data_IF_704333548873
#
_entry.id   IF_704333548873
#
_cell.length_a   1.000
_cell.length_b   1.000
_cell.length_c   1.000
_cell.angle_alpha   90.00
_cell.angle_beta   90.00
_cell.angle_gamma   90.00
#
_symmetry.space_group_name_H-M   'P 1'
#
loop_
_entity.id
_entity.type
_entity.pdbx_description
1 polymer ?
#
# COMPACT_ATOMS: atom_id res chain seq x y z
N UNK A 1 -47.33 19.06 -41.06
CA UNK A 1 -46.50 19.74 -40.26
C UNK A 1 -46.36 18.66 -38.89
N UNK A 2 -46.07 17.50 -39.06
CA UNK A 2 -46.36 16.41 -37.75
C UNK A 2 -44.78 15.89 -37.11
N UNK A 3 -44.79 16.60 -35.86
CA UNK A 3 -43.60 16.46 -35.17
C UNK A 3 -43.87 14.57 -34.61
N UNK A 4 -42.87 14.48 -34.96
CA UNK A 4 -42.30 13.33 -34.10
C UNK A 4 -41.53 13.39 -32.86
N UNK A 5 -42.62 13.09 -31.86
CA UNK A 5 -42.05 12.75 -30.17
C UNK A 5 -41.55 11.47 -30.22
N UNK A 6 -40.22 11.46 -30.41
CA UNK A 6 -39.62 10.12 -29.24
C UNK A 6 -39.48 10.16 -28.29
N UNK A 7 -39.16 8.85 -27.52
CA UNK A 7 -39.62 8.58 -25.96
C UNK A 7 -37.85 8.84 -25.63
N UNK A 8 -37.67 9.81 -25.29
CA UNK A 8 -36.66 10.25 -23.86
C UNK A 8 -37.46 10.80 -23.00
N UNK A 9 -38.01 9.25 -22.10
CA UNK A 9 -38.73 10.05 -20.74
C UNK A 9 -38.16 9.59 -19.50
N UNK A 10 -37.12 10.05 -19.06
CA UNK A 10 -37.07 9.71 -17.66
C UNK A 10 -36.21 8.27 -16.56
N UNK A 11 -34.89 8.38 -16.71
CA UNK A 11 -34.60 7.66 -15.73
C UNK A 11 -33.73 8.13 -14.93
N UNK A 12 -33.87 9.36 -14.25
CA UNK A 12 -33.37 9.99 -13.32
C UNK A 12 -34.72 9.92 -12.37
N UNK A 13 -34.63 8.66 -11.64
CA UNK A 13 -35.01 8.74 -9.61
C UNK A 13 -35.36 6.88 -9.74
N UNK A 14 -33.89 6.82 -8.95
CA UNK A 14 -34.25 5.94 -7.87
C UNK A 14 -32.76 5.20 -6.99
N UNK A 15 -31.47 6.14 -7.16
CA UNK A 15 -30.53 5.54 -6.24
C UNK A 15 -31.25 6.26 -4.92
N UNK A 16 -31.83 5.45 -4.23
CA UNK A 16 -32.41 5.89 -2.88
C UNK A 16 -31.07 4.62 -1.87
N UNK A 17 -30.33 5.04 -1.44
CA UNK A 17 -28.98 3.69 -0.75
C UNK A 17 -29.56 3.22 -0.10
N UNK A 18 -29.90 1.82 -0.67
CA UNK A 18 -30.22 0.50 0.29
C UNK A 18 -29.20 0.80 1.34
N UNK A 19 -28.96 1.57 2.35
CA UNK A 19 -28.26 1.56 3.96
C UNK A 19 -28.75 0.52 4.93
N UNK A 20 -29.27 -0.44 4.40
CA UNK A 20 -29.70 -1.61 5.39
C UNK A 20 -29.31 -2.95 5.25
N UNK A 21 -28.26 -3.34 6.22
CA UNK A 21 -27.74 -4.91 6.25
C UNK A 21 -26.68 -5.13 5.53
N UNK A 22 -25.73 -4.59 5.83
CA UNK A 22 -24.49 -5.13 5.79
C UNK A 22 -24.25 -6.23 6.87
N UNK A 23 -24.30 -7.62 6.11
CA UNK A 23 -24.33 -8.72 7.37
C UNK A 23 -22.94 -8.97 6.93
N UNK A 24 -21.61 -8.51 7.60
CA UNK A 24 -20.82 -9.19 8.12
C UNK A 24 -20.81 -10.66 8.22
N UNK A 25 -19.97 -11.41 7.59
CA UNK A 25 -20.27 -13.12 8.35
C UNK A 25 -18.84 -12.97 9.29
N UNK A 26 -19.58 -13.03 10.90
CA UNK A 26 -18.24 -13.31 11.99
C UNK A 26 -17.40 -14.54 11.54
N UNK A 27 -16.59 -14.71 10.88
CA UNK A 27 -15.62 -15.86 10.60
C UNK A 27 -15.21 -16.52 11.73
N UNK A 28 -15.48 -17.70 12.04
CA UNK A 28 -14.57 -17.97 12.84
C UNK A 28 -13.17 -18.65 12.96
N UNK A 29 -12.16 -18.62 13.57
CA UNK A 29 -10.97 -19.08 13.38
C UNK A 29 -10.65 -20.17 12.14
N UNK A 30 -11.32 -21.41 12.51
CA UNK A 30 -10.88 -22.21 11.50
C UNK A 30 -11.19 -22.09 9.78
N UNK A 31 -12.34 -21.40 10.28
CA UNK A 31 -12.98 -20.90 8.87
C UNK A 31 -12.06 -20.12 8.06
N UNK A 32 -11.45 -18.66 9.30
CA UNK A 32 -10.28 -17.98 8.29
C UNK A 32 -9.15 -18.43 7.87
N UNK A 33 -8.71 -19.88 8.40
CA UNK A 33 -7.61 -20.00 8.07
C UNK A 33 -7.89 -21.32 7.10
N UNK A 34 -9.08 -21.96 6.92
CA UNK A 34 -9.63 -22.68 5.70
C UNK A 34 -9.35 -22.04 4.09
N UNK A 35 -10.32 -20.40 4.18
CA UNK A 35 -10.97 -19.61 3.47
C UNK A 35 -8.91 -18.85 2.92
N UNK A 36 -8.36 -18.38 3.79
CA UNK A 36 -7.10 -18.03 3.31
C UNK A 36 -6.18 -18.41 2.42
N UNK A 37 -6.42 -19.97 2.64
CA UNK A 37 -5.73 -20.91 1.77
C UNK A 37 -6.48 -21.15 -0.14
N UNK A 38 -7.64 -20.52 0.05
CA UNK A 38 -7.61 -20.76 -1.44
C UNK A 38 -9.16 -19.45 -1.80
N UNK A 39 -9.69 -18.70 -0.99
CA UNK A 39 -10.20 -17.40 -1.34
C UNK A 39 -9.10 -16.18 -1.88
N UNK A 40 -8.99 -15.27 -3.27
CA UNK A 40 -8.10 -14.04 -3.70
C UNK A 40 -8.55 -12.91 -2.64
N UNK A 41 -9.74 -13.04 -2.00
CA UNK A 41 -10.17 -11.93 -1.35
C UNK A 41 -11.03 -12.62 -0.33
N UNK A 42 -10.52 -11.71 1.11
CA UNK A 42 -11.39 -12.36 2.33
C UNK A 42 -11.89 -10.96 2.97
N UNK A 43 -13.18 -10.35 3.96
CA UNK A 43 -13.61 -9.62 3.99
C UNK A 43 -14.66 -9.97 5.13
N UNK A 44 -13.85 -9.06 6.31
CA UNK A 44 -14.37 -9.71 7.84
C UNK A 44 -14.78 -8.78 8.66
N UNK A 45 -15.05 -9.19 9.66
CA UNK A 45 -14.98 -8.26 11.22
C UNK A 45 -14.04 -8.81 12.33
N UNK A 46 -13.63 -8.07 12.42
CA UNK A 46 -12.39 -8.09 13.46
C UNK A 46 -12.73 -8.30 15.37
N UNK A 47 -12.98 -8.88 16.37
CA UNK A 47 -13.00 -8.15 17.59
C UNK A 47 -11.69 -8.98 18.39
N UNK A 48 -11.54 -8.44 19.46
CA UNK A 48 -10.84 -8.36 20.31
C UNK A 48 -10.10 -10.17 20.18
N UNK A 49 -11.58 -10.52 20.34
CA UNK A 49 -10.88 -12.45 20.77
C UNK A 49 -10.66 -12.59 18.85
N UNK A 50 -10.55 -12.38 17.64
CA UNK A 50 -9.98 -12.47 16.29
C UNK A 50 -8.35 -12.81 16.74
N UNK A 51 -8.08 -14.08 16.10
CA UNK A 51 -6.60 -14.65 16.56
C UNK A 51 -6.27 -14.42 14.68
N UNK A 52 -5.57 -13.47 13.86
CA UNK A 52 -4.94 -13.50 12.77
C UNK A 52 -4.35 -14.80 12.59
N UNK A 53 -4.83 -15.52 11.66
CA UNK A 53 -3.43 -16.74 10.90
C UNK A 53 -2.29 -16.16 10.99
N UNK A 54 -1.25 -16.92 11.37
CA UNK A 54 0.08 -16.38 11.49
C UNK A 54 0.68 -16.01 9.97
N UNK A 55 0.37 -16.64 9.31
CA UNK A 55 0.87 -16.83 7.84
C UNK A 55 0.23 -15.67 6.92
N UNK A 56 -0.70 -15.48 7.55
CA UNK A 56 -1.68 -14.70 6.80
C UNK A 56 -0.94 -13.61 5.57
N UNK A 57 -0.01 -12.88 6.53
CA UNK A 57 0.59 -11.89 6.14
C UNK A 57 2.17 -11.95 4.76
N UNK A 58 1.70 -13.33 4.86
CA UNK A 58 2.64 -14.34 3.59
C UNK A 58 1.87 -13.92 2.21
N UNK A 59 0.57 -14.00 2.47
CA UNK A 59 -0.38 -14.39 1.27
C UNK A 59 -0.83 -13.06 1.05
N UNK A 60 -0.89 -12.77 1.64
CA UNK A 60 -2.08 -11.58 1.34
C UNK A 60 -1.84 -10.28 2.00
N UNK A 61 -2.27 -8.81 1.03
CA UNK A 61 -2.36 -7.58 1.27
C UNK A 61 -3.07 -7.20 2.68
N UNK A 62 -2.71 -6.51 3.54
CA UNK A 62 -3.86 -6.60 4.66
C UNK A 62 -4.24 -5.30 5.18
N UNK A 63 -5.68 -5.29 4.93
CA UNK A 63 -6.15 -3.29 5.08
C UNK A 63 -7.23 -3.65 6.51
N UNK A 64 -6.81 -2.52 7.39
CA UNK A 64 -7.88 -2.64 8.58
C UNK A 64 -8.31 -1.31 8.59
N UNK A 65 -9.37 -1.10 8.64
CA UNK A 65 -9.93 -0.03 9.48
C UNK A 65 -10.96 -0.28 10.72
N UNK A 66 -10.13 0.38 11.67
CA UNK A 66 -10.55 0.27 12.96
C UNK A 66 -11.96 1.21 13.51
N UNK A 67 -12.69 0.49 13.84
CA UNK A 67 -14.21 0.72 13.88
C UNK A 67 -14.57 1.27 15.78
N UNK A 68 -13.50 0.48 16.55
CA UNK A 68 -13.68 1.08 17.77
C UNK A 68 -12.17 -0.10 18.30
N UNK A 69 -12.07 0.77 19.38
CA UNK A 69 -10.97 0.43 20.66
C UNK A 69 -9.70 0.76 19.37
N UNK A 70 -8.54 -0.10 20.06
CA UNK A 70 -7.20 -0.04 19.46
C UNK A 70 -6.73 -1.34 19.59
N UNK A 71 -5.72 -1.16 18.04
CA UNK A 71 -4.82 -2.72 17.83
C UNK A 71 -3.28 -2.16 17.65
N UNK A 72 -2.69 -2.78 18.57
CA UNK A 72 -1.30 -1.65 18.56
C UNK A 72 -0.33 -3.42 18.34
N UNK A 73 0.47 -3.19 17.32
CA UNK A 73 1.59 -3.85 16.49
C UNK A 73 3.08 -3.14 16.42
N UNK A 74 4.05 -4.24 16.20
CA UNK A 74 5.15 -3.66 15.91
C UNK A 74 5.68 -3.76 14.50
N UNK A 75 6.29 -3.07 14.18
CA UNK A 75 5.93 -2.72 12.56
C UNK A 75 7.96 -1.96 11.94
N UNK A 76 8.53 -3.01 11.78
CA UNK A 76 10.11 -2.35 11.30
C UNK A 76 10.85 -2.43 12.28
N UNK A 77 10.89 -3.01 13.64
CA UNK A 77 11.07 -2.30 14.75
C UNK A 77 10.45 -1.02 16.17
N UNK A 78 9.62 -0.81 15.14
CA UNK A 78 8.78 0.45 16.33
C UNK A 78 7.50 0.11 16.39
N UNK A 79 7.02 0.69 17.49
CA UNK A 79 6.00 0.23 18.09
C UNK A 79 4.88 0.74 17.39
N UNK A 80 3.35 0.54 16.76
CA UNK A 80 2.46 1.67 16.17
C UNK A 80 0.92 1.25 17.62
N UNK A 81 0.00 1.78 17.31
CA UNK A 81 -0.92 2.47 17.57
C UNK A 81 -2.13 2.87 16.86
N UNK A 82 -2.92 1.93 16.27
CA UNK A 82 -4.01 2.45 15.23
C UNK A 82 -5.31 2.57 16.05
N UNK A 83 -6.21 3.78 15.75
CA UNK A 83 -7.26 3.81 17.06
C UNK A 83 -8.68 3.74 15.89
N UNK A 84 -9.68 3.83 17.06
CA UNK A 84 -10.70 4.37 16.16
C UNK A 84 -11.06 5.52 15.01
N UNK A 85 -11.33 5.03 13.59
CA UNK A 85 -11.13 5.68 13.53
C UNK A 85 -10.04 6.38 12.07
N UNK A 86 -9.15 5.04 12.63
CA UNK A 86 -7.87 5.13 11.48
C UNK A 86 -7.62 4.12 10.94
N UNK A 87 -7.00 3.64 9.93
CA UNK A 87 -6.68 2.74 9.34
C UNK A 87 -5.53 2.43 9.06
N UNK A 88 -5.27 1.06 8.82
CA UNK A 88 -3.78 0.36 8.52
C UNK A 88 -3.36 -0.20 7.66
N UNK A 89 -2.49 -0.67 6.74
CA UNK A 89 -2.28 -0.91 5.92
C UNK A 89 -0.84 -1.71 5.68
N UNK A 90 -0.97 -3.17 5.48
CA UNK A 90 0.13 -4.02 5.29
C UNK A 90 0.56 -4.37 3.84
N UNK A 91 1.66 -4.20 3.65
CA UNK A 91 1.81 -5.15 1.84
C UNK A 91 1.98 -6.62 2.83
N UNK A 92 2.26 -7.68 1.33
CA UNK A 92 1.87 -8.68 1.86
C UNK A 92 3.65 -9.30 2.32
N UNK A 93 4.20 -9.65 2.89
CA UNK A 93 6.01 -9.84 3.28
C UNK A 93 5.98 -9.48 4.20
N UNK A 94 4.74 -7.99 4.79
CA UNK A 94 5.82 -7.24 5.52
C UNK A 94 5.88 -7.76 7.39
N UNK A 95 6.78 -7.50 8.02
CA UNK A 95 7.27 -8.36 9.53
C UNK A 95 6.48 -7.36 10.14
N UNK A 96 5.59 -7.88 10.87
CA UNK A 96 4.47 -7.58 11.74
C UNK A 96 4.62 -7.79 13.03
N UNK A 97 4.92 -7.91 14.29
CA UNK A 97 5.31 -8.48 15.31
C UNK A 97 4.08 -8.43 16.58
N UNK A 98 3.78 -8.45 17.60
CA UNK A 98 3.60 -8.24 19.21
C UNK A 98 1.79 -7.45 18.65
N UNK A 99 1.32 -8.35 17.88
CA UNK A 99 0.02 -7.78 17.66
C UNK A 99 -1.07 -8.31 19.09
N UNK A 100 -1.32 -6.59 19.30
CA UNK A 100 -2.73 -6.91 20.65
C UNK A 100 -3.80 -6.46 20.40
N UNK A 101 -4.66 -6.50 20.65
CA UNK A 101 -6.23 -5.67 20.62
C UNK A 101 -6.66 -5.30 22.09
N UNK A 102 -7.35 -3.80 22.21
CA UNK A 102 -8.05 -3.91 23.15
C UNK A 102 -9.06 -4.52 23.65
N UNK A 103 -9.60 -4.50 24.74
CA UNK A 103 -11.26 -5.15 25.11
C UNK A 103 -12.29 -4.97 24.41
N UNK A 104 -12.75 -3.84 23.75
CA UNK A 104 -13.93 -3.22 22.49
C UNK A 104 -13.02 -2.85 21.74
N UNK A 105 -12.11 -3.87 20.90
CA UNK A 105 -11.42 -3.72 19.47
C UNK A 105 -12.85 -4.22 18.59
N UNK A 106 -13.09 -3.42 17.46
CA UNK A 106 -14.17 -3.73 16.33
C UNK A 106 -13.43 -3.70 15.49
N UNK A 107 -12.87 -4.22 14.26
CA UNK A 107 -12.47 -3.51 12.84
C UNK A 107 -13.01 -4.26 11.64
N UNK A 108 -13.11 -3.83 10.40
CA UNK A 108 -13.29 -4.28 9.58
C UNK A 108 -11.76 -4.75 8.94
N UNK A 109 -11.72 -5.40 8.42
CA UNK A 109 -10.39 -6.12 7.83
C UNK A 109 -10.79 -6.66 6.19
N UNK A 110 -9.78 -6.38 5.45
CA UNK A 110 -9.76 -6.74 3.93
C UNK A 110 -8.67 -7.44 3.58
N UNK A 111 -8.31 -8.67 3.61
CA UNK A 111 -7.23 -9.68 2.92
C UNK A 111 -7.45 -9.31 1.67
N UNK A 112 -6.54 -9.06 1.00
CA UNK A 112 -6.85 -9.50 -0.45
C UNK A 112 -5.28 -9.80 -1.40
N UNK A 113 -5.56 -11.22 -2.05
CA UNK A 113 -4.25 -12.07 -2.30
C UNK A 113 -3.23 -11.88 -2.96
N UNK A 114 -2.12 -11.27 -2.41
CA UNK A 114 -0.39 -10.77 -2.99
C UNK A 114 -0.61 -11.04 -4.84
N UNK A 115 -0.80 -12.02 -5.59
CA UNK A 115 -0.73 -12.18 -6.81
C UNK A 115 -2.21 -11.07 -8.02
N UNK A 116 -2.73 -11.20 -7.22
CA UNK A 116 -4.62 -10.43 -7.39
C UNK A 116 -3.67 -8.72 -7.30
N UNK A 117 -3.47 -8.45 -6.30
CA UNK A 117 -3.10 -7.20 -6.19
C UNK A 117 -2.28 -6.31 -6.93
N UNK A 118 -0.99 -7.58 -7.12
CA UNK A 118 0.30 -6.83 -7.71
C UNK A 118 0.09 -7.30 -9.39
N UNK A 119 -0.64 -7.93 -9.56
CA UNK A 119 -0.72 -7.88 -11.33
C UNK A 119 -1.75 -6.95 -11.62
N UNK A 120 -2.74 -6.44 -10.47
CA UNK A 120 -3.56 -5.16 -11.11
C UNK A 120 -3.05 -4.03 -11.25
N UNK A 121 -1.71 -3.52 -10.57
CA UNK A 121 -1.24 -2.31 -10.24
C UNK A 121 -0.93 -1.46 -11.23
N UNK A 122 -2.10 0.09 -11.54
CA UNK A 122 -2.29 0.72 -12.54
C UNK A 122 -0.83 1.26 -13.16
N UNK A 123 -0.27 1.82 -12.12
CA UNK A 123 0.84 2.32 -12.65
C UNK A 123 2.17 1.97 -11.44
N UNK A 124 2.65 1.65 -11.93
CA UNK A 124 3.89 1.28 -10.42
C UNK A 124 4.49 2.26 -10.29
N UNK A 125 4.76 3.43 -10.80
CA UNK A 125 5.70 4.39 -10.49
C UNK A 125 4.91 4.87 -8.97
N UNK A 126 3.42 5.47 -8.96
CA UNK A 126 2.65 5.10 -7.59
C UNK A 126 2.41 3.99 -6.63
N UNK A 127 2.41 2.90 -7.14
CA UNK A 127 2.85 1.77 -6.06
C UNK A 127 4.23 1.51 -5.76
N UNK A 128 5.11 1.98 -6.04
CA UNK A 128 6.34 2.20 -5.28
C UNK A 128 6.16 3.42 -3.94
N UNK A 129 5.64 4.35 -4.62
CA UNK A 129 4.99 5.31 -4.31
C UNK A 129 4.28 4.68 -2.35
N UNK A 130 2.96 4.39 -2.99
CA UNK A 130 2.39 3.88 -1.78
C UNK A 130 3.07 3.00 -0.73
N UNK A 131 3.95 1.99 -1.33
CA UNK A 131 4.69 0.87 -0.51
C UNK A 131 5.69 1.72 0.16
N UNK A 132 6.72 2.49 -0.47
CA UNK A 132 7.45 3.23 0.46
C UNK A 132 6.69 4.41 1.76
N UNK A 133 5.71 5.37 1.50
CA UNK A 133 4.70 5.82 2.60
C UNK A 133 4.43 4.69 3.46
N UNK A 134 3.53 3.57 3.09
CA UNK A 134 3.03 2.76 4.28
C UNK A 134 3.98 1.77 4.69
N UNK A 135 5.13 1.69 4.47
CA UNK A 135 6.33 1.32 4.92
C UNK A 135 6.86 2.03 6.39
N UNK A 136 6.86 3.22 5.98
CA UNK A 136 7.06 4.63 7.34
C UNK A 136 6.17 4.76 7.95
N UNK A 137 4.44 4.92 7.36
CA UNK A 137 3.26 5.33 8.13
C UNK A 137 2.50 4.19 7.96
N UNK A 138 2.74 2.86 8.69
CA UNK A 138 1.47 1.88 8.62
C UNK A 138 -0.14 2.02 9.06
N UNK A 139 0.13 3.38 9.75
CA UNK A 139 -1.22 3.69 10.50
C UNK A 139 -1.76 5.19 9.55
N UNK A 140 -2.85 5.38 9.18
CA UNK A 140 -3.42 6.49 8.28
C UNK A 140 -4.38 6.89 8.83
N UNK A 141 -4.67 8.23 9.43
CA UNK A 141 -5.74 8.68 9.62
C UNK A 141 -6.72 9.46 8.68
N UNK A 142 -7.96 8.65 8.77
CA UNK A 142 -9.01 9.26 7.76
C UNK A 142 -9.29 10.53 8.01
N UNK A 143 -9.96 11.45 7.16
CA UNK A 143 -10.29 12.51 7.64
C UNK A 143 -11.49 12.86 8.10
N UNK A 144 -12.33 12.42 7.55
CA UNK A 144 -13.56 12.76 8.06
C UNK A 144 -14.62 11.31 7.78
N UNK A 145 -15.56 11.33 8.07
CA UNK A 145 -16.94 9.78 8.21
C UNK A 145 -17.21 9.68 6.74
N UNK A 146 -16.78 10.18 5.83
CA UNK A 146 -16.95 10.31 4.41
C UNK A 146 -15.95 9.28 4.00
N UNK A 147 -14.87 9.78 3.84
CA UNK A 147 -13.68 8.57 3.92
C UNK A 147 -13.71 7.36 4.07
N UNK A 148 -14.41 7.30 5.70
CA UNK A 148 -14.31 5.91 6.03
C UNK A 148 -15.59 5.29 5.18
N UNK A 149 -16.56 5.85 4.80
CA UNK A 149 -17.59 5.37 4.02
C UNK A 149 -17.19 4.82 3.08
N UNK A 150 -16.46 5.63 2.45
CA UNK A 150 -15.54 5.61 0.91
C UNK A 150 -14.88 4.04 0.66
N UNK A 151 -13.96 3.88 1.76
CA UNK A 151 -13.15 2.43 2.57
C UNK A 151 -14.14 1.59 2.07
N UNK A 152 -14.98 1.53 3.21
CA UNK A 152 -16.14 0.46 3.70
C UNK A 152 -16.46 0.04 2.24
N UNK A 153 -17.52 0.71 1.57
CA UNK A 153 -17.95 0.48 0.45
C UNK A 153 -17.19 0.03 -0.76
N UNK A 154 -15.78 0.36 -0.95
CA UNK A 154 -14.71 -0.16 -1.60
C UNK A 154 -14.41 -1.59 -1.27
N UNK A 155 -14.28 -1.70 0.09
CA UNK A 155 -13.71 -3.21 0.18
C UNK A 155 -15.16 -4.33 -0.18
N UNK A 156 -16.86 -3.31 0.02
CA UNK A 156 -17.33 -4.27 0.03
C UNK A 156 -17.68 -4.21 -1.48
N UNK A 157 -17.67 -3.72 -2.62
CA UNK A 157 -17.85 -3.79 -4.34
C UNK A 157 -16.60 -4.65 -4.64
N UNK A 158 -15.56 -4.79 -4.00
CA UNK A 158 -13.93 -5.79 -4.52
C UNK A 158 -14.48 -6.62 -3.77
N UNK A 159 -15.06 -7.16 -2.61
CA UNK A 159 -15.40 -8.40 -2.15
C UNK A 159 -16.87 -8.97 -3.22
N UNK A 160 -17.85 -8.25 -3.34
CA UNK A 160 -18.74 -8.77 -3.88
C UNK A 160 -18.69 -9.27 -5.39
N UNK A 161 -18.02 -8.91 -5.98
CA UNK A 161 -17.10 -8.99 -7.71
C UNK A 161 -16.39 -10.28 -7.76
N UNK A 162 -15.63 -10.40 -6.05
CA UNK A 162 -14.84 -11.18 -6.16
C UNK A 162 -15.61 -12.72 -6.18
N UNK A 163 -17.04 -12.66 -5.36
CA UNK A 163 -17.77 -13.43 -5.00
C UNK A 163 -18.86 -14.08 -6.26
N UNK A 164 -19.03 -12.65 -7.38
CA UNK A 164 -19.98 -13.22 -8.53
C UNK A 164 -19.05 -13.56 -9.66
N UNK A 165 -18.90 -15.31 -9.19
CA UNK A 165 -18.07 -16.28 -10.07
C UNK A 165 -18.88 -16.81 -11.57
N UNK A 166 -20.06 -16.79 -11.06
CA UNK A 166 -21.10 -16.89 -12.31
C UNK A 166 -21.21 -15.99 -13.48
N UNK A 167 -20.77 -14.88 -13.39
CA UNK A 167 -20.34 -13.35 -13.84
C UNK A 167 -19.94 -14.07 -15.34
N UNK A 168 -20.39 -14.20 -16.23
CA UNK A 168 -19.84 -14.34 -17.77
C UNK A 168 -18.38 -13.62 -18.31
N UNK A 169 -18.01 -12.47 -17.39
CA UNK A 169 -17.11 -11.44 -17.84
C UNK A 169 -15.95 -11.70 -16.13
N UNK A 170 -16.33 -12.88 -15.62
CA UNK A 170 -15.59 -12.56 -14.21
C UNK A 170 -14.98 -11.76 -14.21
N UNK A 171 -13.19 -12.63 -14.67
CA UNK A 171 -11.94 -11.97 -14.83
C UNK A 171 -11.72 -10.59 -15.10
N UNK A 172 -12.49 -10.21 -16.16
CA UNK A 172 -12.23 -8.67 -16.74
C UNK A 172 -12.96 -8.04 -15.75
N UNK A 173 -14.03 -8.31 -15.23
CA UNK A 173 -14.74 -7.40 -14.26
C UNK A 173 -13.98 -7.25 -12.80
N UNK A 174 -13.59 -8.13 -12.37
CA UNK A 174 -12.65 -8.20 -11.30
C UNK A 174 -11.57 -7.44 -11.24
N UNK A 175 -10.46 -8.24 -11.84
CA UNK A 175 -9.41 -7.37 -12.43
C UNK A 175 -9.79 -5.75 -12.86
N UNK A 176 -10.96 -4.99 -13.54
CA UNK A 176 -11.20 -3.56 -13.67
C UNK A 176 -11.64 -3.40 -12.23
N UNK A 177 -12.61 -3.94 -11.69
CA UNK A 177 -12.89 -3.69 -10.14
C UNK A 177 -11.86 -3.43 -9.60
N UNK A 178 -10.57 -4.43 -9.52
CA UNK A 178 -9.45 -4.07 -8.85
C UNK A 178 -8.38 -3.15 -8.73
N UNK A 179 -8.42 -2.42 -10.04
CA UNK A 179 -7.68 -1.72 -10.86
C UNK A 179 -9.01 -0.19 -10.00
N UNK A 180 -10.07 -0.07 -9.81
CA UNK A 180 -10.27 0.70 -9.33
C UNK A 180 -10.74 0.89 -7.78
N UNK A 181 -10.33 0.05 -6.93
CA UNK A 181 -10.21 -0.05 -5.87
C UNK A 181 -9.05 0.77 -5.33
N UNK A 182 -7.46 0.18 -6.20
CA UNK A 182 -6.27 0.88 -6.30
C UNK A 182 -6.37 2.42 -6.51
N UNK A 183 -6.91 2.61 -7.43
CA UNK A 183 -7.25 4.06 -7.66
C UNK A 183 -7.88 4.55 -6.36
N UNK A 184 -8.98 3.96 -5.81
CA UNK A 184 -9.67 4.84 -4.67
C UNK A 184 -8.84 4.93 -3.24
N UNK A 185 -7.92 3.98 -2.78
CA UNK A 185 -7.27 3.75 -1.98
C UNK A 185 -6.19 4.96 -1.83
N UNK A 186 -5.55 4.56 -2.89
CA UNK A 186 -4.42 5.65 -3.43
C UNK A 186 -5.04 7.28 -3.53
N UNK A 187 -6.14 7.47 -4.25
CA UNK A 187 -6.47 9.07 -3.56
C UNK A 187 -6.65 9.03 -2.09
N UNK A 188 -7.17 8.37 -1.57
CA UNK A 188 -7.07 8.31 0.54
C UNK A 188 -5.96 8.35 0.86
N UNK A 189 -4.73 8.01 0.49
CA UNK A 189 -3.58 7.84 0.31
C UNK A 189 -2.39 9.02 -0.02
N UNK A 190 -3.06 9.54 -0.67
CA UNK A 190 -2.48 10.75 -2.00
C UNK A 190 -2.90 12.38 -0.91
N UNK A 191 -4.12 12.06 0.00
CA UNK A 191 -4.58 13.21 0.70
C UNK A 191 -3.95 13.25 1.50
N UNK A 192 -3.70 12.17 2.52
CA UNK A 192 -2.92 11.77 3.90
C UNK A 192 -1.30 12.48 3.55
N UNK A 193 -0.94 11.85 2.43
CA UNK A 193 0.38 11.83 1.76
C UNK A 193 0.68 12.99 1.56
N UNK A 194 0.15 13.97 0.92
CA UNK A 194 -0.58 15.33 0.70
C UNK A 194 -0.51 16.52 1.81
N UNK A 195 -0.63 16.32 2.30
CA UNK A 195 -1.45 16.59 3.88
C UNK A 195 0.36 16.60 4.89
N UNK A 196 0.35 15.22 4.73
CA UNK A 196 2.04 15.17 5.54
C UNK A 196 3.20 16.16 5.22
N UNK A 197 2.95 16.15 3.63
CA UNK A 197 3.86 16.95 2.83
C UNK A 197 3.90 18.41 2.69
N UNK A 198 2.78 18.80 2.97
CA UNK A 198 2.33 20.11 3.58
C UNK A 198 3.11 20.39 4.33
N UNK A 199 3.60 19.51 5.45
CA UNK A 199 4.28 19.96 7.19
C UNK A 199 5.21 19.79 7.12
N UNK A 200 5.48 18.53 6.34
CA UNK A 200 7.22 18.32 6.29
C UNK A 200 7.96 19.39 5.64
N UNK A 201 7.59 20.16 4.26
CA UNK A 201 7.97 21.38 3.69
C UNK A 201 8.46 22.31 4.80
N UNK A 202 7.32 22.76 6.17
CA UNK A 202 7.91 23.47 7.18
C UNK A 202 8.87 22.63 8.06
N UNK A 203 9.00 21.69 7.53
CA UNK A 203 9.61 20.76 8.52
C UNK A 203 11.09 20.66 8.84
N UNK A 204 11.76 19.84 10.12
CA UNK A 204 13.29 19.64 10.11
C UNK A 204 13.77 19.46 8.96
N UNK A 205 15.00 19.71 9.01
CA UNK A 205 16.21 19.70 8.28
C UNK A 205 16.09 17.86 7.71
N UNK A 206 15.82 17.10 9.11
CA UNK A 206 15.75 15.59 8.81
C UNK A 206 14.69 14.98 8.05
N UNK A 207 13.72 15.71 7.89
CA UNK A 207 11.97 15.25 7.61
C UNK A 207 12.35 15.59 6.45
N UNK A 208 12.69 17.15 5.85
CA UNK A 208 12.70 17.24 4.23
C UNK A 208 13.69 16.32 3.68
N UNK A 209 14.83 16.06 4.64
CA UNK A 209 16.06 15.03 3.84
C UNK A 209 14.92 13.56 3.39
N UNK A 210 14.33 12.90 4.54
CA UNK A 210 13.34 11.63 4.62
C UNK A 210 12.20 11.94 2.88
N UNK A 211 12.00 13.55 3.06
CA UNK A 211 10.96 13.54 1.64
C UNK A 211 11.55 13.32 0.30
N UNK A 212 12.93 14.16 0.04
CA UNK A 212 13.79 14.48 -0.74
C UNK A 212 14.02 13.00 -1.20
N UNK A 213 15.17 12.05 -0.29
CA UNK A 213 15.02 10.63 -0.45
C UNK A 213 13.68 10.18 -0.81
N UNK A 214 12.85 9.66 -0.77
CA UNK A 214 11.63 9.47 -1.06
C UNK A 214 11.21 10.24 -2.60
N UNK A 215 11.27 10.91 -2.90
CA UNK A 215 11.15 11.55 -3.93
C UNK A 215 12.01 11.23 -5.27
N UNK A 216 13.37 11.03 -4.98
CA UNK A 216 14.35 11.17 -5.65
C UNK A 216 15.33 9.46 -6.09
N UNK A 217 15.51 8.56 -4.48
CA UNK A 217 16.16 8.07 -4.72
C UNK A 217 16.59 6.68 -5.82
N UNK A 218 15.12 6.99 -6.93
CA UNK A 218 15.61 6.24 -8.03
C UNK A 218 16.78 6.53 -9.24
N UNK A 219 16.57 8.06 -8.89
CA UNK A 219 17.48 8.59 -9.89
C UNK A 219 19.19 9.23 -9.31
N UNK A 220 19.02 9.56 -8.10
CA UNK A 220 20.00 10.32 -7.58
C UNK A 220 20.03 9.37 -6.30
N UNK A 221 21.83 8.96 -5.98
CA UNK A 221 22.16 7.94 -5.07
C UNK A 221 23.25 8.69 -3.90
N UNK A 222 23.48 9.96 -4.39
CA UNK A 222 24.75 10.78 -3.45
C UNK A 222 24.32 10.81 -2.48
N UNK A 223 24.29 11.19 -1.65
CA UNK A 223 24.17 11.90 -0.51
C UNK A 223 24.56 13.33 -0.68
N UNK A 224 25.54 13.99 -1.39
CA UNK A 224 25.48 15.31 -1.85
C UNK A 224 24.46 16.21 -2.61
N UNK A 225 24.26 14.91 -3.62
CA UNK A 225 22.57 16.09 -4.32
C UNK A 225 21.53 16.33 -2.88
N UNK A 226 21.54 15.41 -1.94
CA UNK A 226 20.15 15.75 -1.31
C UNK A 226 20.72 16.69 -0.34
N UNK A 227 22.18 16.89 0.07
CA UNK A 227 22.47 18.13 0.53
C UNK A 227 22.56 19.54 -0.06
N UNK A 228 22.88 19.41 -1.51
CA UNK A 228 22.86 20.24 -2.03
C UNK A 228 21.16 21.26 -2.48
N UNK A 229 20.37 20.40 -2.32
CA UNK A 229 19.08 20.46 -2.27
C UNK A 229 18.75 21.07 -0.98
N UNK A 230 19.18 20.83 0.45
CA UNK A 230 18.88 21.45 1.36
C UNK A 230 19.78 22.56 1.62
N UNK A 231 20.33 22.50 1.32
CA UNK A 231 21.33 24.24 1.21
C UNK A 231 22.63 23.65 2.56
N UNK A 232 23.41 22.60 2.84
CA UNK A 232 23.74 22.00 3.96
C UNK A 232 25.64 21.52 3.08
N UNK A 233 25.86 21.15 4.16
CA UNK A 233 26.85 19.90 3.91
C UNK A 233 26.82 18.72 3.95
N UNK A 234 27.15 17.69 2.64
CA UNK A 234 26.70 15.95 3.34
C UNK A 234 27.49 15.78 4.37
N UNK A 235 28.60 16.16 5.34
CA UNK A 235 29.10 15.92 6.87
C UNK A 235 27.72 16.04 7.81
N UNK A 236 27.08 17.73 7.48
CA UNK A 236 26.11 18.12 8.42
C UNK A 236 25.08 16.87 8.00
N UNK A 237 24.64 17.39 7.13
CA UNK A 237 23.29 15.77 6.59
C UNK A 237 23.40 14.69 7.35
N UNK A 238 24.65 14.24 6.93
CA UNK A 238 24.84 12.54 7.74
C UNK A 238 25.13 12.83 9.52
N UNK A 239 25.26 14.21 9.86
CA UNK A 239 25.38 14.30 11.45
C UNK A 239 23.67 14.02 11.88
N UNK A 240 22.87 15.15 11.13
CA UNK A 240 21.64 15.34 11.23
C UNK A 240 20.83 14.01 11.80
N UNK A 241 20.93 13.44 9.92
CA UNK A 241 20.52 11.40 9.86
C UNK A 241 20.95 10.37 11.37
N UNK A 242 21.98 10.83 11.45
CA UNK A 242 22.64 9.63 12.99
C UNK A 242 21.66 10.14 14.29
N UNK A 243 21.42 11.58 14.14
CA UNK A 243 20.91 11.94 15.50
C UNK A 243 19.89 11.89 15.44
N UNK A 244 18.97 11.80 14.82
CA UNK A 244 17.42 11.35 14.29
C UNK A 244 17.24 10.01 14.45
N UNK A 245 17.71 9.19 13.72
CA UNK A 245 17.51 7.44 13.34
C UNK A 245 18.84 6.74 13.85
N UNK A 246 20.00 6.81 14.25
CA UNK A 246 21.37 6.05 14.58
C UNK A 246 21.54 5.70 13.01
N UNK A 247 20.90 5.79 11.74
CA UNK A 247 20.96 5.55 10.41
C UNK A 247 21.92 6.62 9.84
N UNK A 248 22.78 6.84 8.78
CA UNK A 248 23.70 7.48 8.03
C UNK A 248 22.60 7.96 6.56
N UNK A 249 22.74 9.43 6.52
CA UNK A 249 22.12 9.46 5.03
C UNK A 249 22.34 8.98 3.37
N UNK A 250 23.54 7.94 3.30
CA UNK A 250 24.03 7.01 2.76
C UNK A 250 23.08 5.87 2.69
N UNK A 251 23.24 5.41 3.99
CA UNK A 251 21.91 4.15 4.58
C UNK A 251 20.73 4.23 4.38
N UNK A 252 20.31 5.60 4.37
CA UNK A 252 18.75 5.95 4.37
C UNK A 252 18.53 6.35 2.40
N UNK A 253 19.47 6.02 2.04
CA UNK A 253 19.20 6.33 0.80
C UNK A 253 19.14 5.12 -0.08
N UNK A 254 20.47 4.37 0.20
CA UNK A 254 20.33 2.42 -0.14
C UNK A 254 18.73 1.83 0.23
N UNK A 255 18.88 1.79 1.69
CA UNK A 255 17.42 1.28 2.24
C UNK A 255 16.00 1.28 0.99
N UNK A 256 15.91 3.01 0.80
CA UNK A 256 14.69 2.91 -0.21
C UNK A 256 14.97 2.75 -1.49
N UNK A 257 16.50 3.15 -2.26
CA UNK A 257 16.73 2.25 -3.38
C UNK A 257 16.47 1.01 -3.47
N UNK A 258 17.00 0.28 -2.33
CA UNK A 258 16.57 -1.38 -2.38
C UNK A 258 15.23 -1.58 -2.34
N UNK A 259 14.14 -0.76 -1.52
CA UNK A 259 12.67 -1.22 -2.21
C UNK A 259 12.44 -1.32 -3.26
N UNK A 260 12.51 -0.25 -3.42
CA UNK A 260 11.87 0.32 -4.89
C UNK A 260 12.69 -0.96 -6.43
N UNK A 261 13.91 -1.45 -6.11
CA UNK A 261 14.49 -1.95 -6.84
C UNK A 261 13.66 -3.54 -6.77
N UNK A 262 13.35 -4.46 -5.11
CA UNK A 262 12.64 -5.31 -5.12
C UNK A 262 11.28 -5.17 -5.70
N UNK A 263 10.60 -3.78 -5.62
CA UNK A 263 9.09 -3.65 -6.45
C UNK A 263 9.48 -3.35 -8.04
N UNK A 264 10.15 -3.32 -8.56
CA UNK A 264 10.50 -3.36 -10.09
C UNK A 264 10.50 -4.76 -10.68
N UNK A 265 11.74 -5.36 -9.70
CA UNK A 265 11.79 -7.03 -10.17
C UNK A 265 11.00 -8.05 -9.76
N UNK A 266 10.05 -7.99 -8.82
CA UNK A 266 8.57 -8.56 -8.75
C UNK A 266 7.64 -8.23 -10.00
N UNK A 267 7.51 -6.83 -10.94
CA UNK A 267 6.92 -6.48 -12.14
C UNK A 267 7.51 -7.44 -13.52
N UNK A 268 6.62 -8.64 -13.95
CA UNK A 268 7.09 -9.29 -14.85
C UNK A 268 6.74 -8.68 -15.86
N UNK A 269 6.09 -7.23 -16.27
CA UNK A 269 6.45 -7.10 -17.40
C UNK A 269 7.44 -5.45 -17.77
N UNK A 270 8.43 -5.61 -16.57
CA UNK A 270 9.47 -4.89 -17.19
C UNK A 270 10.68 -5.99 -17.27
N UNK A 271 10.97 -5.44 -18.64
CA UNK A 271 12.69 -6.20 -18.64
C UNK A 271 13.93 -5.56 -18.08
N UNK A 272 14.66 -5.74 -17.69
CA UNK A 272 16.28 -5.84 -17.66
C UNK A 272 16.50 -4.02 -17.56
N UNK A 273 16.31 -3.83 -19.11
CA UNK A 273 16.80 -2.74 -20.11
C UNK A 273 16.06 -1.58 -19.53
N UNK A 274 14.35 -2.17 -19.34
CA UNK A 274 13.45 -0.62 -19.29
C UNK A 274 13.77 -0.52 -17.34
N UNK A 275 13.89 -1.58 -16.49
CA UNK A 275 14.57 -1.30 -15.58
C UNK A 275 15.58 -0.23 -15.08
N UNK A 276 17.18 -0.90 -15.88
CA UNK A 276 18.32 0.43 -15.80
C UNK A 276 17.58 2.04 -16.37
N UNK A 277 17.32 1.75 -17.43
CA UNK A 277 16.52 3.45 -17.82
C UNK A 277 15.34 4.14 -17.01
N UNK A 278 14.66 3.40 -16.32
CA UNK A 278 13.62 3.88 -15.11
C UNK A 278 14.19 4.15 -14.03
N UNK A 279 15.56 4.27 -13.93
CA UNK A 279 16.10 4.41 -12.83
C UNK A 279 17.57 4.80 -13.44
N UNK A 280 17.88 5.48 -14.54
CA UNK A 280 19.01 6.52 -15.00
C UNK A 280 20.07 5.59 -15.04
N UNK A 281 20.09 4.39 -15.17
CA UNK A 281 21.20 4.22 -15.21
C UNK A 281 22.11 4.07 -16.50
N UNK A 282 23.24 4.18 -17.08
CA UNK A 282 23.72 4.77 -17.63
C UNK A 282 24.04 3.24 -18.63
N UNK A 283 23.96 2.19 -18.04
CA UNK A 283 24.05 1.01 -19.16
C UNK A 283 23.38 -0.22 -17.75
N UNK A 284 22.59 -1.33 -18.50
CA UNK A 284 22.12 -2.15 -18.25
C UNK A 284 23.12 -2.83 -16.85
N UNK A 285 24.86 -2.90 -17.45
CA UNK A 285 25.63 -3.39 -16.54
C UNK A 285 26.25 -2.84 -15.40
N UNK A 286 25.97 -1.22 -15.41
CA UNK A 286 25.74 -0.33 -14.36
C UNK A 286 24.83 -0.91 -13.19
N UNK A 287 23.94 -0.73 -14.21
CA UNK A 287 21.95 -1.45 -12.90
C UNK A 287 22.58 -2.64 -12.46
N UNK A 288 22.67 -3.55 -13.02
CA UNK A 288 22.88 -5.03 -12.41
C UNK A 288 23.91 -5.62 -11.32
N UNK A 289 25.60 -4.54 -11.58
CA UNK A 289 26.51 -4.01 -10.59
C UNK A 289 25.93 -3.41 -8.78
N UNK A 290 24.80 -2.64 -9.13
CA UNK A 290 23.80 -2.03 -8.15
C UNK A 290 23.06 -2.73 -7.60
N UNK A 291 21.98 -3.54 -8.18
CA UNK A 291 21.35 -4.09 -7.54
C UNK A 291 22.03 -5.61 -6.59
N UNK A 292 22.96 -6.06 -7.60
CA UNK A 292 23.86 -7.19 -7.22
C UNK A 292 24.62 -6.65 -5.55
N UNK A 293 24.88 -5.10 -5.40
CA UNK A 293 25.61 -5.01 -4.28
C UNK A 293 24.63 -4.66 -3.09
N UNK A 294 22.97 -4.34 -3.45
CA UNK A 294 22.36 -4.16 -2.69
C UNK A 294 21.41 -5.61 -1.98
N UNK A 295 21.57 -5.65 -3.00
CA UNK A 295 20.43 -7.20 -2.79
C UNK A 295 21.44 -8.15 -2.48
N UNK A 296 22.77 -8.65 -2.74
CA UNK A 296 23.96 -9.69 -2.92
C UNK A 296 23.54 -10.49 -3.73
N UNK A 297 22.30 -10.21 -5.00
CA UNK A 297 22.38 -11.17 -5.77
C UNK A 297 21.97 -10.26 -7.29
N UNK A 298 22.20 -10.72 -8.53
CA UNK A 298 21.86 -10.16 -9.95
C UNK A 298 20.44 -9.99 -10.10
N UNK A 299 19.86 -8.97 -10.27
CA UNK A 299 18.37 -8.82 -10.92
C UNK A 299 17.64 -10.27 -11.55
N UNK A 300 18.75 -11.03 -12.56
CA UNK A 300 18.03 -12.06 -13.02
C UNK A 300 17.77 -13.07 -11.77
N UNK A 301 18.64 -13.48 -10.99
CA UNK A 301 19.23 -14.12 -10.09
C UNK A 301 18.15 -14.12 -8.96
N UNK A 302 17.52 -12.65 -8.48
CA UNK A 302 16.27 -11.83 -7.49
C UNK A 302 14.87 -12.87 -8.03
N UNK A 303 14.68 -12.27 -9.16
CA UNK A 303 13.60 -12.65 -10.10
C UNK A 303 13.42 -14.31 -10.67
N UNK A 304 14.50 -14.70 -10.64
CA UNK A 304 13.89 -16.60 -10.94
C UNK A 304 13.85 -17.28 -8.98
N UNK A 305 14.18 -16.38 -8.39
CA UNK A 305 13.46 -16.91 -7.26
C UNK A 305 12.40 -16.52 -6.23
N UNK A 306 11.51 -15.57 -7.26
CA UNK A 306 10.42 -15.19 -7.06
C UNK A 306 9.35 -15.92 -7.76
N UNK A 307 9.99 -16.75 -8.90
CA UNK A 307 9.14 -18.12 -9.66
C UNK A 307 9.53 -19.22 -8.84
#
# INVERSE_FOLDING_TARGET
TTKVEGPWVSFVTLYTPIMSNITYTCLTMREIRNKATRDKILLFEAKDSTVLPGDFLFHYHTHILCDRGSLSFEFNDKEYICKAGEFVFWFADSKVDNLTFSKNFKATILLVEKHLLNANIPNQSWGIDALLHSKENPVLHLMDKKDTQKVLSNFQLLHDKCLDTEHRFYDDVLKLQMQIFIFEMWHTFSNEYERRKRTLQSGTLYERFMQLVYEHCMTEREVKYYAGELNITAKHLNYICKHNSDVSASEWIQRYARETIIILLQDKNLNMAEMADKMEFSSRSFFTRYVKKLLGVTPSEFRNRLE
#
